data_IF_868945940385
#
_entry.id   IF_868945940385
#
_cell.length_a   1.000
_cell.length_b   1.000
_cell.length_c   1.000
_cell.angle_alpha   90.00
_cell.angle_beta   90.00
_cell.angle_gamma   90.00
#
_symmetry.space_group_name_H-M   'P 1'
#
loop_
_entity.id
_entity.type
_entity.pdbx_description
1 polymer ?
#
# COMPACT_ATOMS: atom_id res chain seq x y z
N UNK A 1 19.48 -2.30 -1.66
CA UNK A 1 20.36 -3.35 -1.77
C UNK A 1 19.93 -4.41 -0.89
N UNK A 2 20.32 -5.71 -1.96
CA UNK A 2 20.08 -7.21 -1.22
C UNK A 2 21.04 -7.18 0.20
N UNK A 3 20.38 -8.06 0.62
CA UNK A 3 21.40 -8.27 1.82
C UNK A 3 21.90 -9.54 1.27
N UNK A 4 23.42 -9.10 1.90
CA UNK A 4 24.63 -10.38 1.99
C UNK A 4 23.96 -11.71 1.99
N UNK A 5 24.18 -12.71 1.40
CA UNK A 5 23.26 -13.93 1.65
C UNK A 5 24.57 -14.63 2.22
N UNK A 6 25.98 -14.19 2.76
CA UNK A 6 26.16 -14.96 4.36
C UNK A 6 25.75 -14.46 5.43
N UNK A 7 25.43 -12.81 5.59
CA UNK A 7 24.53 -12.57 6.52
C UNK A 7 23.23 -13.77 6.74
N UNK A 8 22.51 -13.58 5.66
CA UNK A 8 21.27 -14.95 5.39
C UNK A 8 21.54 -16.18 6.52
N UNK A 9 22.57 -16.53 5.53
CA UNK A 9 23.04 -18.37 5.79
C UNK A 9 23.64 -18.20 7.57
N UNK A 10 24.03 -17.32 7.83
CA UNK A 10 24.73 -17.03 9.63
C UNK A 10 23.59 -17.10 10.32
N UNK A 11 22.42 -15.94 10.09
CA UNK A 11 21.48 -15.70 11.02
C UNK A 11 20.74 -17.13 10.62
N UNK A 12 19.98 -17.83 9.52
CA UNK A 12 19.56 -18.78 9.21
C UNK A 12 20.18 -20.16 10.25
N UNK A 13 21.04 -20.21 10.36
CA UNK A 13 22.06 -21.26 11.05
C UNK A 13 21.95 -21.06 12.57
N UNK A 14 20.94 -19.77 13.09
CA UNK A 14 20.53 -19.29 15.03
C UNK A 14 19.96 -20.82 15.26
N UNK A 15 20.55 -20.76 16.63
CA UNK A 15 19.89 -22.26 17.47
C UNK A 15 18.50 -22.32 17.51
N UNK A 16 17.94 -21.09 17.59
CA UNK A 16 16.39 -21.07 17.64
C UNK A 16 15.89 -21.47 16.20
N UNK A 17 16.12 -21.09 15.28
CA UNK A 17 15.63 -21.12 14.26
C UNK A 17 15.78 -22.53 13.79
N UNK A 18 17.10 -23.10 13.94
CA UNK A 18 17.42 -24.64 13.84
C UNK A 18 16.39 -25.50 14.26
N UNK A 19 16.03 -25.06 16.23
CA UNK A 19 15.12 -25.84 16.71
C UNK A 19 13.80 -25.61 16.33
N UNK A 20 13.11 -24.56 15.66
CA UNK A 20 11.63 -24.37 14.98
C UNK A 20 11.79 -25.66 13.25
N UNK A 21 13.03 -24.94 13.02
CA UNK A 21 13.00 -26.62 11.47
C UNK A 21 13.24 -27.91 12.35
N UNK A 22 13.56 -27.97 12.87
CA UNK A 22 13.49 -29.48 13.64
C UNK A 22 12.33 -29.83 14.25
N UNK A 23 11.45 -28.89 15.02
CA UNK A 23 9.61 -28.99 15.22
C UNK A 23 9.10 -29.77 14.66
N UNK A 24 8.70 -28.96 13.24
CA UNK A 24 8.11 -29.48 12.36
C UNK A 24 8.92 -29.75 10.93
N UNK A 25 9.02 -30.54 10.57
CA UNK A 25 9.20 -31.27 9.22
C UNK A 25 8.58 -30.64 7.74
N UNK A 26 9.34 -30.30 6.71
CA UNK A 26 9.09 -29.49 5.67
C UNK A 26 7.88 -30.46 4.73
N UNK A 27 7.74 -31.71 4.86
CA UNK A 27 6.35 -32.55 4.52
C UNK A 27 5.09 -31.90 5.46
N UNK A 28 4.70 -31.56 6.73
CA UNK A 28 4.19 -31.33 7.64
C UNK A 28 3.83 -29.97 7.26
N UNK A 29 4.80 -28.90 7.20
CA UNK A 29 4.85 -27.18 6.70
C UNK A 29 4.01 -27.60 5.02
N UNK A 30 4.24 -28.42 4.48
CA UNK A 30 3.90 -28.33 3.18
C UNK A 30 2.30 -29.09 3.05
N UNK A 31 1.91 -29.61 3.82
CA UNK A 31 0.37 -30.00 3.89
C UNK A 31 -0.75 -28.62 5.08
N UNK A 32 0.14 -28.03 5.31
CA UNK A 32 -0.69 -26.93 6.28
C UNK A 32 -1.43 -25.75 4.64
N UNK A 33 -2.77 -25.54 5.03
CA UNK A 33 -3.38 -24.69 3.94
C UNK A 33 -2.93 -23.43 4.36
N UNK A 34 -3.21 -23.13 3.39
CA UNK A 34 -2.99 -21.13 3.48
C UNK A 34 -3.75 -20.56 4.23
N UNK A 35 -3.57 -19.65 5.06
CA UNK A 35 -4.75 -19.42 5.95
C UNK A 35 -5.38 -17.90 5.10
N UNK A 36 -6.51 -18.19 5.17
CA UNK A 36 -7.53 -17.00 4.64
C UNK A 36 -7.29 -15.60 5.48
N UNK A 37 -6.93 -14.97 4.59
CA UNK A 37 -7.66 -13.16 5.68
C UNK A 37 -9.33 -13.12 5.92
N UNK A 38 -9.29 -13.04 7.19
CA UNK A 38 -10.73 -12.77 7.45
C UNK A 38 -10.92 -10.96 7.12
N UNK A 39 -11.84 -11.23 6.31
CA UNK A 39 -12.73 -10.17 5.56
C UNK A 39 -13.87 -9.59 5.90
N UNK A 40 -14.71 -8.59 6.17
CA UNK A 40 -16.06 -8.02 6.29
C UNK A 40 -16.47 -8.59 5.60
N UNK A 41 -17.92 -8.51 5.76
CA UNK A 41 -19.26 -9.55 4.78
C UNK A 41 -19.17 -8.65 3.43
N UNK A 42 -19.45 -8.73 1.95
CA UNK A 42 -19.81 -7.80 1.13
C UNK A 42 -20.89 -6.87 1.27
N UNK A 43 -21.71 -7.48 1.81
CA UNK A 43 -23.17 -6.99 1.97
C UNK A 43 -22.90 -5.63 2.88
N UNK A 44 -22.15 -5.72 4.38
CA UNK A 44 -21.94 -5.00 5.49
C UNK A 44 -20.78 -4.02 4.42
N UNK A 45 -19.25 -4.35 4.39
CA UNK A 45 -18.68 -3.28 3.55
C UNK A 45 -19.10 -2.28 2.62
N UNK A 46 -19.72 -2.84 1.67
CA UNK A 46 -20.17 -1.64 0.42
C UNK A 46 -20.82 -0.72 0.82
N UNK A 47 -21.42 -0.43 2.58
CA UNK A 47 -22.52 0.41 2.96
C UNK A 47 -21.06 1.07 4.04
N UNK A 48 -20.26 0.69 4.21
CA UNK A 48 -19.00 1.53 4.97
C UNK A 48 -17.85 1.84 4.08
N UNK A 49 -17.47 3.30 4.68
CA UNK A 49 -16.57 3.84 3.89
C UNK A 49 -15.11 4.21 4.38
N UNK A 50 -16.12 4.15 5.90
CA UNK A 50 -14.31 4.20 7.52
C UNK A 50 -14.02 2.77 7.68
N UNK A 51 -14.56 1.51 7.55
CA UNK A 51 -14.10 0.25 8.02
C UNK A 51 -12.85 -0.43 7.15
N UNK A 52 -11.86 -0.52 6.92
CA UNK A 52 -10.96 -1.44 7.03
C UNK A 52 -12.16 -3.07 6.22
N UNK A 53 -11.72 -3.60 4.66
CA UNK A 53 -12.46 -4.77 4.43
C UNK A 53 -11.23 -5.63 5.19
N UNK A 54 -10.27 -5.80 5.09
CA UNK A 54 -9.57 -6.75 5.89
C UNK A 54 -9.24 -6.73 7.02
N UNK A 55 -9.47 -7.62 8.46
CA UNK A 55 -9.80 -7.29 9.57
C UNK A 55 -8.43 -8.15 10.06
N UNK A 56 -7.43 -8.43 9.39
CA UNK A 56 -5.87 -8.98 9.94
C UNK A 56 -5.94 -10.77 10.51
N UNK A 57 -5.16 -11.09 10.71
CA UNK A 57 -4.83 -12.29 11.55
C UNK A 57 -5.12 -12.57 12.70
N UNK A 58 -5.47 -13.34 13.38
CA UNK A 58 -5.24 -13.50 15.02
C UNK A 58 -3.77 -14.14 15.36
N UNK A 59 -3.61 -14.29 16.73
CA UNK A 59 -2.01 -14.72 16.57
C UNK A 59 -2.04 -16.39 16.19
N UNK A 60 -2.89 -17.14 16.89
CA UNK A 60 -3.27 -18.73 16.14
C UNK A 60 -2.85 -18.70 14.72
N UNK A 61 -3.59 -17.74 14.11
CA UNK A 61 -3.60 -17.94 12.35
C UNK A 61 -2.06 -17.42 12.08
N UNK A 62 -2.08 -16.39 12.51
CA UNK A 62 -0.37 -15.94 12.10
C UNK A 62 0.81 -16.93 12.14
N UNK A 63 0.40 -17.34 13.47
CA UNK A 63 1.54 -18.55 13.79
C UNK A 63 1.09 -19.69 12.95
N UNK A 64 0.25 -20.14 12.77
CA UNK A 64 -0.25 -21.09 12.01
C UNK A 64 0.27 -20.94 10.29
N UNK A 65 -0.05 -19.64 10.09
CA UNK A 65 0.72 -19.53 8.53
C UNK A 65 2.31 -19.35 8.19
N UNK A 66 2.76 -18.81 9.65
CA UNK A 66 4.26 -18.75 9.79
C UNK A 66 5.20 -19.89 9.58
N UNK A 67 4.60 -20.78 10.33
CA UNK A 67 4.55 -22.57 10.34
C UNK A 67 4.62 -23.19 8.79
N UNK A 68 3.71 -22.72 8.00
CA UNK A 68 4.51 -22.90 6.41
C UNK A 68 5.75 -22.76 5.75
N UNK A 69 6.12 -21.58 6.61
CA UNK A 69 7.87 -20.69 5.92
C UNK A 69 8.46 -22.43 5.83
N UNK A 70 9.59 -22.62 5.13
CA UNK A 70 10.54 -23.88 5.07
C UNK A 70 12.15 -23.21 5.83
N UNK A 71 11.65 -21.74 5.80
CA UNK A 71 13.26 -21.17 6.28
C UNK A 71 14.36 -21.46 5.34
N UNK A 72 14.20 -21.58 3.66
CA UNK A 72 14.79 -21.42 2.14
C UNK A 72 16.21 -21.61 2.88
N UNK A 73 17.22 -22.32 2.26
CA UNK A 73 18.84 -21.98 2.17
C UNK A 73 19.01 -20.69 1.51
N UNK A 74 18.20 -20.60 0.40
CA UNK A 74 18.41 -19.62 -0.67
C UNK A 74 16.82 -18.71 -0.81
N UNK A 75 16.63 -17.59 -0.15
CA UNK A 75 15.14 -17.25 -0.18
C UNK A 75 14.99 -16.60 -1.31
N UNK A 76 14.48 -16.76 -2.64
CA UNK A 76 14.15 -16.19 -3.03
C UNK A 76 13.13 -15.17 -3.01
N UNK A 77 12.31 -15.50 -2.37
CA UNK A 77 11.19 -14.00 -1.81
C UNK A 77 11.57 -12.91 -1.46
N UNK A 78 12.95 -12.50 -0.38
CA UNK A 78 13.72 -11.55 -0.22
C UNK A 78 14.28 -10.74 -1.82
N UNK A 79 14.31 -11.77 -2.83
CA UNK A 79 14.74 -10.60 -4.41
C UNK A 79 13.33 -10.48 -4.63
N UNK A 80 12.09 -10.90 -4.66
CA UNK A 80 11.34 -10.28 -4.93
C UNK A 80 10.22 -8.87 -3.93
N UNK A 81 11.30 -8.98 -2.82
CA UNK A 81 11.02 -7.51 -2.28
C UNK A 81 11.58 -6.34 -2.89
N UNK A 82 11.07 -5.57 -3.21
CA UNK A 82 11.52 -4.41 -3.65
C UNK A 82 13.31 -3.78 -2.97
N UNK A 83 12.46 -3.98 -1.48
CA UNK A 83 13.10 -3.21 -0.15
C UNK A 83 14.54 -4.08 0.46
N UNK A 84 14.17 -5.78 0.11
CA UNK A 84 15.05 -6.87 0.29
C UNK A 84 14.63 -7.21 1.94
N UNK A 85 13.53 -7.13 2.31
CA UNK A 85 13.19 -7.35 3.59
C UNK A 85 13.66 -9.07 3.98
N UNK A 86 14.32 -9.19 4.92
CA UNK A 86 14.46 -10.40 5.80
C UNK A 86 13.48 -11.75 5.78
N UNK A 87 12.92 -11.80 4.95
CA UNK A 87 11.10 -12.24 4.93
C UNK A 87 11.37 -13.33 5.83
N UNK A 88 12.05 -14.51 5.74
CA UNK A 88 12.42 -15.87 6.07
C UNK A 88 12.51 -15.61 8.20
N UNK A 89 13.25 -14.46 8.34
CA UNK A 89 13.92 -14.27 9.54
C UNK A 89 12.14 -13.88 10.21
N UNK A 90 11.81 -12.96 9.53
CA UNK A 90 10.77 -12.31 10.42
C UNK A 90 9.25 -13.27 10.37
N UNK A 91 8.86 -13.96 10.14
CA UNK A 91 8.35 -14.79 9.54
C UNK A 91 8.28 -16.09 11.08
N UNK A 92 9.99 -16.59 11.07
CA UNK A 92 10.46 -17.82 12.20
C UNK A 92 10.28 -16.67 13.30
N UNK A 93 10.22 -15.62 13.19
CA UNK A 93 10.18 -14.64 14.94
C UNK A 93 8.68 -14.65 15.43
N UNK A 94 7.48 -14.96 13.71
CA UNK A 94 6.28 -14.85 14.08
C UNK A 94 5.72 -16.49 14.57
N UNK A 95 6.40 -17.38 13.96
CA UNK A 95 6.88 -18.95 14.34
C UNK A 95 6.95 -19.12 16.06
N UNK A 96 7.61 -18.60 16.16
CA UNK A 96 8.74 -18.58 17.54
C UNK A 96 7.86 -17.61 18.47
N UNK A 97 6.99 -16.74 18.21
CA UNK A 97 6.17 -15.99 19.54
C UNK A 97 6.45 -14.64 19.59
N UNK A 98 7.54 -14.41 19.01
CA UNK A 98 8.68 -13.58 19.41
C UNK A 98 8.26 -12.55 18.05
N UNK A 99 6.84 -11.94 18.02
CA UNK A 99 5.82 -10.67 17.10
C UNK A 99 6.71 -9.63 17.50
N UNK A 100 7.64 -8.99 18.52
CA UNK A 100 8.33 -7.84 18.12
C UNK A 100 9.42 -7.71 17.74
N UNK A 101 10.46 -8.69 17.70
CA UNK A 101 11.64 -9.10 16.74
C UNK A 101 11.19 -9.33 15.16
N UNK A 102 10.02 -9.63 15.42
CA UNK A 102 9.00 -9.91 13.74
C UNK A 102 9.34 -8.48 13.18
N UNK A 103 8.56 -7.53 14.00
CA UNK A 103 7.97 -6.18 13.61
C UNK A 103 9.31 -5.38 13.52
N UNK A 104 10.43 -5.50 14.27
CA UNK A 104 11.85 -4.88 14.31
C UNK A 104 12.65 -5.69 13.23
N UNK A 105 12.51 -6.62 12.93
CA UNK A 105 13.19 -7.17 11.49
C UNK A 105 12.39 -6.49 10.25
N UNK A 106 11.46 -6.21 10.32
CA UNK A 106 10.57 -5.74 8.88
C UNK A 106 11.59 -4.39 9.03
N UNK A 107 11.22 -3.42 10.06
CA UNK A 107 12.08 -2.25 9.26
C UNK A 107 13.58 -1.98 9.72
N UNK A 108 14.13 -3.19 9.57
CA UNK A 108 15.81 -3.17 9.25
C UNK A 108 15.75 -2.50 7.83
N UNK A 109 15.03 -2.98 6.82
CA UNK A 109 14.95 -2.05 5.74
C UNK A 109 14.25 -1.57 5.34
N UNK A 110 12.81 -1.57 5.94
CA UNK A 110 11.14 -1.38 5.38
C UNK A 110 10.82 0.12 6.41
N UNK A 111 10.92 1.13 5.70
CA UNK A 111 10.31 2.18 6.36
C UNK A 111 9.07 2.22 7.04
N UNK A 112 7.65 1.76 6.40
CA UNK A 112 6.27 1.46 6.39
C UNK A 112 5.33 0.16 6.34
N UNK A 113 6.40 -0.92 7.55
CA UNK A 113 5.22 -2.26 7.24
C UNK A 113 4.03 -2.20 7.07
N UNK A 114 3.50 -1.33 7.93
CA UNK A 114 1.97 -1.32 8.22
C UNK A 114 1.49 -1.35 6.93
N UNK A 115 1.96 -0.17 6.53
CA UNK A 115 1.37 0.03 4.87
C UNK A 115 1.67 -0.72 3.33
N UNK A 116 3.08 -1.41 3.52
CA UNK A 116 3.40 -2.61 2.40
C UNK A 116 2.58 -3.54 2.96
N UNK A 117 2.23 -4.35 4.03
CA UNK A 117 1.43 -5.46 4.25
C UNK A 117 0.20 -5.54 3.99
N UNK A 118 -0.23 -3.93 3.78
CA UNK A 118 -1.88 -4.11 3.61
C UNK A 118 -2.06 -3.54 1.83
N UNK A 119 -1.02 -2.82 1.14
CA UNK A 119 -1.09 -2.71 -0.20
C UNK A 119 -0.19 -2.64 -1.21
N UNK A 120 1.15 -3.39 -0.83
CA UNK A 120 2.28 -4.48 -1.64
C UNK A 120 1.08 -5.02 -2.46
N UNK A 121 1.86 -4.94 -3.80
CA UNK A 121 1.31 -6.50 -4.64
C UNK A 121 1.92 -7.85 -4.39
N UNK A 122 1.84 -8.17 -3.42
CA UNK A 122 3.07 -9.40 -2.83
C UNK A 122 2.74 -10.56 -3.81
N UNK A 123 1.77 -10.68 -4.49
CA UNK A 123 1.07 -11.75 -5.59
C UNK A 123 2.13 -11.70 -6.80
N UNK A 124 2.36 -10.52 -6.89
CA UNK A 124 3.12 -10.12 -8.32
C UNK A 124 5.16 -9.67 -7.58
N UNK A 125 5.19 -9.73 -6.42
CA UNK A 125 6.56 -9.26 -5.85
C UNK A 125 6.83 -10.82 -5.18
N UNK A 126 6.90 -10.21 -3.57
CA UNK A 126 7.75 -11.22 -2.60
C UNK A 126 7.00 -13.03 -2.91
N UNK A 127 5.78 -13.20 -2.73
CA UNK A 127 4.71 -14.02 -3.28
C UNK A 127 5.14 -14.94 -4.45
N UNK A 128 4.96 -14.62 -5.21
CA UNK A 128 5.21 -14.88 -6.58
C UNK A 128 6.89 -15.69 -6.49
N UNK A 129 8.04 -15.11 -5.78
CA UNK A 129 9.47 -15.93 -5.42
C UNK A 129 8.94 -16.98 -4.62
N UNK A 130 8.16 -17.19 -4.13
CA UNK A 130 7.96 -17.66 -2.63
C UNK A 130 7.92 -19.61 -3.38
N UNK A 131 9.00 -20.39 -2.58
CA UNK A 131 9.06 -21.80 -3.32
C UNK A 131 8.25 -22.73 -3.43
N UNK A 132 6.75 -22.25 -2.68
CA UNK A 132 5.73 -23.01 -2.83
C UNK A 132 4.75 -22.52 -4.55
N UNK A 133 5.41 -21.62 -4.76
CA UNK A 133 4.88 -20.97 -6.06
C UNK A 133 5.95 -21.72 -6.72
N UNK A 134 6.73 -21.16 -7.46
CA UNK A 134 7.87 -21.81 -7.71
C UNK A 134 8.19 -23.29 -8.24
N UNK A 135 8.03 -24.39 -6.98
CA UNK A 135 8.67 -25.25 -6.91
C UNK A 135 7.59 -26.13 -6.83
N UNK A 136 6.64 -26.21 -5.92
CA UNK A 136 5.29 -27.28 -5.60
C UNK A 136 4.18 -26.68 -6.35
N UNK A 137 3.97 -25.54 -7.15
CA UNK A 137 2.77 -24.80 -7.47
C UNK A 137 1.80 -25.01 -6.74
N UNK A 138 1.92 -24.65 -5.54
CA UNK A 138 1.20 -24.18 -4.01
C UNK A 138 0.71 -22.61 -4.11
N UNK A 139 -0.25 -22.31 -2.95
CA UNK A 139 -0.61 -21.19 -2.67
C UNK A 139 0.79 -20.41 -2.15
N UNK A 140 1.70 -19.42 -2.08
CA UNK A 140 2.66 -18.58 -1.48
C UNK A 140 2.15 -19.07 -0.13
N UNK A 141 3.31 -18.85 0.91
CA UNK A 141 3.20 -18.25 2.52
C UNK A 141 2.63 -16.84 2.16
N UNK A 142 1.73 -16.69 2.85
CA UNK A 142 1.04 -14.92 3.12
C UNK A 142 2.02 -14.01 3.58
N UNK A 143 3.35 -13.84 2.95
CA UNK A 143 4.24 -12.93 3.06
C UNK A 143 3.14 -11.38 3.69
N UNK A 144 2.43 -11.21 2.86
CA UNK A 144 2.10 -9.85 3.28
C UNK A 144 0.94 -9.64 4.49
N UNK A 145 0.19 -10.87 4.50
CA UNK A 145 -0.59 -11.18 5.76
C UNK A 145 0.67 -10.83 6.82
N UNK A 146 1.06 -11.96 6.82
CA UNK A 146 2.46 -11.79 8.10
C UNK A 146 2.93 -10.58 8.43
N UNK A 147 3.29 -9.81 7.48
CA UNK A 147 3.92 -8.70 7.22
C UNK A 147 2.99 -7.30 8.18
N UNK A 148 1.69 -7.31 7.92
CA UNK A 148 0.41 -6.98 8.44
C UNK A 148 0.42 -7.43 9.81
N UNK A 149 0.23 -8.10 10.35
CA UNK A 149 -0.28 -9.08 11.56
C UNK A 149 1.04 -8.21 12.50
N UNK A 150 2.56 -8.50 11.97
CA UNK A 150 3.26 -8.38 12.97
C UNK A 150 3.62 -6.54 13.17
N UNK A 151 3.24 -5.60 12.49
CA UNK A 151 3.46 -4.37 12.42
C UNK A 151 2.25 -3.88 12.93
N UNK A 152 1.15 -4.42 12.90
CA UNK A 152 -0.46 -3.99 13.94
C UNK A 152 -0.08 -4.56 15.38
N UNK A 153 0.09 -5.53 15.55
CA UNK A 153 0.42 -6.68 16.86
C UNK A 153 1.67 -5.54 17.55
N UNK A 154 2.39 -4.90 16.98
CA UNK A 154 3.69 -3.97 18.27
C UNK A 154 2.81 -2.57 17.82
N UNK A 155 2.26 -2.06 17.26
CA UNK A 155 0.77 -1.07 17.00
C UNK A 155 0.42 -0.86 18.55
N UNK A 156 -0.62 -2.53 18.46
CA UNK A 156 -1.44 -2.62 19.33
C UNK A 156 -1.05 -2.57 20.73
N UNK A 157 0.22 -3.81 20.81
CA UNK A 157 1.13 -3.47 21.63
C UNK A 157 1.50 -2.40 23.08
N UNK A 158 1.56 -1.42 22.05
CA UNK A 158 1.70 0.19 22.49
C UNK A 158 3.29 0.05 22.59
N UNK A 159 4.05 -1.04 22.19
CA UNK A 159 5.37 -0.93 21.98
C UNK A 159 5.76 -0.75 20.73
N UNK A 160 6.12 0.05 20.36
CA UNK A 160 6.73 0.76 19.56
C UNK A 160 8.44 1.11 19.30
N UNK A 161 9.53 -0.19 18.36
CA UNK A 161 10.64 0.24 18.49
C UNK A 161 10.76 0.53 17.22
N UNK A 162 11.26 1.66 17.72
CA UNK A 162 11.79 2.98 16.60
C UNK A 162 13.16 2.46 16.18
N UNK A 163 13.54 2.19 14.96
CA UNK A 163 14.99 2.05 14.53
C UNK A 163 16.01 2.89 14.99
N UNK A 164 16.95 2.03 15.21
CA UNK A 164 18.01 2.97 15.99
C UNK A 164 18.65 3.76 14.58
N UNK A 165 19.04 5.08 15.07
CA UNK A 165 20.04 6.08 14.25
C UNK A 165 21.08 6.22 14.73
N UNK A 166 21.79 5.97 13.20
CA UNK A 166 23.28 7.21 13.80
C UNK A 166 23.61 7.89 14.07
N UNK A 167 24.98 8.77 14.59
CA UNK A 167 24.86 9.80 15.44
C UNK A 167 24.56 10.88 14.51
N UNK A 168 24.30 12.34 14.32
CA UNK A 168 24.11 13.23 13.27
C UNK A 168 25.41 13.56 12.55
N UNK A 169 25.00 13.62 11.49
CA UNK A 169 26.17 13.84 10.50
C UNK A 169 26.13 15.73 10.22
N UNK A 170 25.72 16.47 10.69
CA UNK A 170 25.03 17.51 10.85
C UNK A 170 24.50 17.95 9.06
N UNK A 171 24.49 16.55 8.03
CA UNK A 171 24.43 17.42 6.56
C UNK A 171 22.37 17.33 6.56
N UNK A 172 21.85 18.85 6.23
CA UNK A 172 20.65 18.22 5.88
C UNK A 172 19.98 17.94 4.54
N UNK A 173 19.51 17.16 4.70
CA UNK A 173 18.19 16.65 2.93
C UNK A 173 16.94 16.72 3.23
N UNK A 174 16.58 17.25 2.12
CA UNK A 174 15.06 17.97 1.83
C UNK A 174 14.87 16.94 1.11
N UNK A 175 13.09 16.10 0.95
CA UNK A 175 12.24 16.00 -0.17
C UNK A 175 10.98 16.71 -0.39
N UNK A 176 11.02 16.64 -1.50
CA UNK A 176 10.07 17.07 -2.31
C UNK A 176 8.64 16.32 -2.76
N UNK A 177 7.60 16.32 -1.75
CA UNK A 177 6.75 15.82 -1.75
C UNK A 177 6.62 14.78 -0.43
N UNK A 178 5.66 14.17 0.04
CA UNK A 178 5.65 13.41 1.54
C UNK A 178 4.84 11.91 0.48
N UNK A 179 4.83 11.20 -0.35
CA UNK A 179 4.41 9.75 -0.81
C UNK A 179 5.44 8.91 -0.41
N UNK A 180 4.88 7.83 -0.59
CA UNK A 180 5.34 6.59 0.16
C UNK A 180 7.62 6.38 -0.44
N UNK A 181 7.60 6.87 -1.78
CA UNK A 181 8.80 6.91 -1.99
C UNK A 181 9.24 7.92 -1.43
N UNK A 182 9.07 9.37 -0.79
CA UNK A 182 9.56 10.15 -0.50
C UNK A 182 9.52 9.31 1.32
N UNK A 183 8.71 9.10 2.03
CA UNK A 183 9.04 8.64 3.27
C UNK A 183 9.47 7.40 3.55
N UNK A 184 10.19 6.60 2.90
CA UNK A 184 11.28 5.71 2.36
C UNK A 184 12.25 6.08 2.54
N UNK A 185 12.49 7.05 1.69
CA UNK A 185 14.08 8.04 1.59
C UNK A 185 14.45 8.42 2.95
N UNK A 186 13.14 9.30 3.28
CA UNK A 186 13.51 10.22 4.89
C UNK A 186 13.29 9.19 5.78
N UNK A 187 12.96 8.21 6.19
CA UNK A 187 13.56 6.88 7.03
C UNK A 187 15.01 6.37 7.02
N UNK A 188 15.23 6.08 5.78
CA UNK A 188 16.34 5.55 5.00
C UNK A 188 17.38 5.99 5.71
N UNK A 189 16.99 7.70 5.04
CA UNK A 189 18.61 8.69 5.27
C UNK A 189 18.60 9.40 6.94
N UNK A 190 17.44 9.31 7.73
CA UNK A 190 17.26 9.58 9.47
C UNK A 190 18.03 8.47 9.96
N UNK A 191 18.17 7.09 9.40
CA UNK A 191 18.82 6.12 9.95
C UNK A 191 19.99 6.13 10.10
N UNK A 192 20.55 6.64 9.15
CA UNK A 192 22.15 7.28 8.23
C UNK A 192 22.43 8.24 9.34
N UNK A 193 21.62 9.15 9.69
CA UNK A 193 22.02 10.45 10.79
C UNK A 193 21.65 11.54 10.09
N UNK A 194 21.38 11.97 9.00
CA UNK A 194 20.88 13.22 8.42
C UNK A 194 19.71 14.14 8.85
N UNK A 195 19.92 14.89 8.70
CA UNK A 195 19.22 16.15 9.15
C UNK A 195 17.90 16.45 8.45
N UNK A 196 16.88 15.32 7.89
CA UNK A 196 15.58 15.09 7.37
C UNK A 196 14.08 16.45 7.45
N UNK A 197 14.19 16.97 6.49
CA UNK A 197 13.15 17.67 6.21
C UNK A 197 12.18 17.28 4.54
N UNK A 198 10.93 17.06 5.38
CA UNK A 198 9.91 16.56 3.96
C UNK A 198 9.60 17.44 3.99
N UNK A 199 9.51 18.38 2.11
CA UNK A 199 8.29 19.37 2.13
C UNK A 199 7.15 18.95 1.24
N UNK A 200 5.82 19.09 1.67
CA UNK A 200 4.37 18.79 1.10
C UNK A 200 3.56 19.72 0.70
N UNK A 201 3.03 19.40 -0.20
CA UNK A 201 2.40 20.88 -1.14
C UNK A 201 1.13 20.87 -0.81
N UNK A 202 0.21 19.65 -0.48
CA UNK A 202 -0.48 19.45 0.32
C UNK A 202 -0.93 19.87 1.70
N UNK A 203 -2.00 19.66 2.45
CA UNK A 203 -2.17 20.32 4.11
C UNK A 203 -1.66 18.85 5.01
N UNK A 204 -2.01 17.97 4.52
CA UNK A 204 -1.61 16.31 4.77
C UNK A 204 -0.49 15.70 4.31
N UNK A 205 0.17 14.96 4.98
CA UNK A 205 1.50 14.18 4.97
C UNK A 205 1.26 12.68 4.16
N UNK A 206 1.72 12.11 3.49
CA UNK A 206 1.65 10.60 3.22
C UNK A 206 1.06 10.62 1.54
N UNK A 207 0.76 11.38 0.66
CA UNK A 207 0.83 11.44 -0.73
C UNK A 207 -0.85 11.22 -0.84
N UNK A 208 -0.31 10.13 -2.11
CA UNK A 208 -1.20 8.73 -1.90
C UNK A 208 -1.63 7.75 -1.33
N UNK A 209 -0.71 7.89 -0.15
CA UNK A 209 -1.16 7.20 0.95
C UNK A 209 -2.70 7.58 1.56
N UNK A 210 -2.88 8.81 1.40
CA UNK A 210 -3.84 9.56 2.22
C UNK A 210 -5.00 9.63 0.91
N UNK A 211 -4.47 10.69 -0.07
CA UNK A 211 -5.45 10.78 -1.31
C UNK A 211 -6.36 10.21 -2.00
N UNK A 212 -5.09 9.17 -2.14
CA UNK A 212 -5.39 8.32 -3.28
C UNK A 212 -6.27 6.97 -2.74
N UNK A 213 -5.77 6.44 -1.66
CA UNK A 213 -6.01 5.03 -1.30
C UNK A 213 -6.92 4.98 -0.13
N UNK A 214 -8.13 4.59 -0.04
CA UNK A 214 -9.45 4.86 0.73
C UNK A 214 -9.46 4.03 1.86
N UNK A 215 -10.15 4.51 3.14
CA UNK A 215 -9.73 3.94 4.10
C UNK A 215 -10.50 2.28 4.52
N UNK A 216 -11.09 2.37 3.69
CA UNK A 216 -11.81 0.63 3.57
C UNK A 216 -10.57 -0.25 3.00
N UNK A 217 -9.26 0.08 2.73
CA UNK A 217 -8.34 -0.20 2.31
C UNK A 217 -7.24 0.17 2.79
N UNK A 218 -6.63 1.03 3.23
CA UNK A 218 -5.75 1.90 3.85
C UNK A 218 -6.32 2.87 5.14
N UNK A 219 -6.59 2.57 6.36
CA UNK A 219 -7.09 3.64 6.99
C UNK A 219 -5.82 4.75 7.91
N UNK A 220 -6.14 5.77 7.36
CA UNK A 220 -5.67 6.86 7.83
C UNK A 220 -4.87 6.89 8.76
N UNK A 221 -5.58 6.43 10.25
CA UNK A 221 -4.82 5.83 11.48
C UNK A 221 -3.33 4.93 11.39
N UNK A 222 -2.93 4.20 10.34
CA UNK A 222 -2.27 3.14 10.20
C UNK A 222 -1.28 3.88 9.29
N UNK A 223 -1.49 5.18 8.43
CA UNK A 223 -0.53 6.10 7.68
C UNK A 223 0.18 6.76 8.98
N UNK A 224 -0.57 7.22 9.49
CA UNK A 224 -0.52 8.67 10.86
C UNK A 224 0.40 7.78 11.64
N UNK A 225 0.44 6.88 12.34
CA UNK A 225 0.99 5.71 12.70
C UNK A 225 2.81 5.73 12.65
N UNK A 226 2.84 5.67 11.27
CA UNK A 226 4.28 5.34 10.55
C UNK A 226 4.38 6.55 10.56
N UNK A 227 4.04 7.76 10.28
CA UNK A 227 4.62 9.20 10.44
C UNK A 227 4.99 9.33 11.86
N UNK A 228 4.18 9.16 13.01
CA UNK A 228 4.86 8.81 13.98
C UNK A 228 6.12 8.36 14.35
N UNK A 229 6.60 7.34 13.66
CA UNK A 229 7.54 6.85 13.89
C UNK A 229 8.55 7.62 13.08
N UNK A 230 8.21 8.39 11.99
CA UNK A 230 9.40 8.75 11.05
C UNK A 230 10.03 9.81 12.06
N UNK A 231 8.72 10.49 12.44
CA UNK A 231 8.26 12.14 13.71
C UNK A 231 9.82 11.43 14.79
N UNK A 232 9.74 10.31 15.41
CA UNK A 232 10.76 10.25 16.53
C UNK A 232 11.96 9.97 16.20
N UNK A 233 12.40 9.67 14.58
CA UNK A 233 13.56 9.23 14.29
C UNK A 233 13.85 10.62 13.91
N UNK A 234 13.30 11.93 14.06
CA UNK A 234 13.66 13.25 13.64
C UNK A 234 13.33 13.67 12.10
N UNK A 235 12.74 12.87 11.44
CA UNK A 235 12.26 13.38 10.30
C UNK A 235 11.28 14.62 11.01
N UNK A 236 11.51 15.86 10.12
CA UNK A 236 10.69 17.02 9.91
C UNK A 236 9.70 16.77 8.83
N UNK A 237 8.05 17.51 8.75
CA UNK A 237 7.70 17.35 8.20
C UNK A 237 6.84 19.47 7.92
N UNK A 238 6.83 19.85 6.96
CA UNK A 238 6.44 20.72 6.22
C UNK A 238 5.16 20.89 5.40
N UNK A 239 3.86 21.16 5.67
CA UNK A 239 2.72 20.81 4.58
C UNK A 239 2.32 22.41 4.26
N UNK A 240 1.78 22.56 3.44
CA UNK A 240 1.59 24.04 2.51
C UNK A 240 2.68 24.63 1.59
N UNK A 241 3.73 23.22 1.31
CA UNK A 241 4.83 24.23 0.71
C UNK A 241 5.19 23.56 -0.34
N UNK A 242 4.99 24.61 -1.08
CA UNK A 242 5.13 23.88 -3.07
C UNK A 242 6.67 24.42 -3.10
N UNK A 243 7.70 23.37 -3.21
CA UNK A 243 9.23 23.81 -3.77
C UNK A 243 8.84 24.43 -5.46
N UNK A 244 9.58 25.31 -5.68
CA UNK A 244 9.79 25.53 -6.53
C UNK A 244 8.89 27.08 -6.93
N UNK A 245 7.99 26.92 -6.05
CA UNK A 245 7.12 28.35 -5.56
C UNK A 245 6.78 29.30 -4.22
N UNK A 246 7.03 28.24 -3.31
CA UNK A 246 7.09 28.45 -1.99
C UNK A 246 8.57 29.31 -1.78
N UNK A 247 9.74 28.30 -2.05
CA UNK A 247 11.09 28.83 -2.08
C UNK A 247 11.81 27.42 -3.24
N UNK A 248 12.32 28.36 -3.76
CA UNK A 248 13.24 28.05 -4.94
C UNK A 248 14.34 26.95 -4.19
N UNK A 249 14.88 26.19 -5.22
CA UNK A 249 16.12 24.48 -4.82
C UNK A 249 17.41 25.60 -4.14
N UNK A 250 17.31 26.80 -5.04
CA UNK A 250 18.94 27.67 -4.24
C UNK A 250 18.21 28.62 -3.11
N UNK A 251 17.14 28.74 -2.69
CA UNK A 251 17.03 29.31 -1.17
C UNK A 251 17.19 28.16 -0.01
N UNK A 252 16.68 26.67 -0.43
CA UNK A 252 16.54 25.74 0.16
C UNK A 252 18.04 25.33 0.35
N UNK A 253 19.27 25.76 -0.65
CA UNK A 253 20.90 25.64 -0.76
C UNK A 253 21.47 26.68 0.62
N UNK A 254 20.51 27.76 0.40
CA UNK A 254 21.24 29.02 1.34
C UNK A 254 20.92 28.53 3.11
N UNK A 255 19.65 27.80 3.13
CA UNK A 255 19.56 27.18 4.28
C UNK A 255 20.42 26.30 4.57
N UNK A 256 21.08 25.76 4.25
CA UNK A 256 22.00 24.83 4.42
C UNK A 256 21.40 23.35 3.88
N UNK A 257 20.73 22.84 3.23
CA UNK A 257 20.58 22.04 2.76
C UNK A 257 21.61 21.10 1.54
N UNK A 258 21.89 20.34 1.32
CA UNK A 258 22.90 19.72 0.80
C UNK A 258 22.33 19.00 -0.45
N UNK A 259 21.30 17.73 0.31
CA UNK A 259 20.35 17.11 -1.05
C UNK A 259 19.49 17.29 -1.10
N UNK A 260 18.67 16.34 -2.64
CA UNK A 260 17.66 16.74 -2.44
C UNK A 260 17.02 15.28 -3.01
N UNK A 261 16.29 14.96 -2.80
CA UNK A 261 15.00 13.83 -3.07
C UNK A 261 14.03 14.16 -3.84
N UNK A 262 13.63 13.43 -5.27
CA UNK A 262 12.59 14.10 -5.95
C UNK A 262 11.35 12.87 -6.01
N UNK A 263 10.39 13.29 -4.73
CA UNK A 263 9.33 12.56 -4.79
C UNK A 263 8.25 13.18 -4.78
N UNK A 264 7.94 13.90 -5.90
CA UNK A 264 6.42 14.60 -6.66
C UNK A 264 5.28 13.82 -6.76
N UNK A 265 5.28 12.69 -6.95
CA UNK A 265 4.27 11.44 -7.12
C UNK A 265 4.02 11.61 -8.92
N UNK A 266 3.19 10.98 -8.93
CA UNK A 266 2.73 11.04 -10.54
C UNK A 266 1.15 10.88 -10.42
N UNK A 267 0.52 12.53 -10.03
CA UNK A 267 -0.69 12.94 -9.78
C UNK A 267 -1.19 13.45 -10.52
N UNK A 268 -0.16 13.72 -11.94
CA UNK A 268 -1.28 14.43 -13.07
C UNK A 268 -1.97 13.18 -13.47
N UNK A 269 -3.28 13.34 -13.85
CA UNK A 269 -3.96 12.61 -14.77
C UNK A 269 -3.65 12.16 -16.06
N UNK A 270 -3.81 10.88 -16.70
CA UNK A 270 -4.03 10.74 -18.22
C UNK A 270 -5.44 10.55 -18.26
N UNK A 271 -5.86 11.39 -19.40
CA UNK A 271 -7.09 11.84 -20.13
C UNK A 271 -6.53 10.61 -21.23
N UNK A 272 -8.49 10.66 -21.83
CA UNK A 272 -8.15 8.91 -23.58
C UNK A 272 -8.25 9.82 -24.61
N UNK A 273 -8.00 11.15 -24.42
CA UNK A 273 -7.77 12.11 -25.82
C UNK A 273 -9.29 11.81 -26.85
N UNK A 274 -10.13 11.87 -26.33
CA UNK A 274 -11.61 11.40 -26.87
C UNK A 274 -12.40 12.12 -26.64
N UNK A 275 -12.88 12.53 -28.01
CA UNK A 275 -14.29 13.62 -27.79
C UNK A 275 -15.16 13.26 -26.77
N UNK A 276 -15.31 14.49 -25.76
CA UNK A 276 -16.93 14.88 -24.51
C UNK A 276 -16.18 14.75 -23.50
N UNK A 277 -14.83 14.64 -23.05
CA UNK A 277 -13.86 14.30 -21.73
C UNK A 277 -14.12 15.77 -21.23
N UNK A 278 -15.04 16.89 -21.62
CA UNK A 278 -15.01 18.16 -21.07
C UNK A 278 -16.42 18.35 -20.10
N UNK A 279 -17.02 17.36 -20.65
CA UNK A 279 -18.48 17.36 -19.83
C UNK A 279 -18.51 17.08 -18.65
N UNK A 280 -19.70 17.84 -18.15
CA UNK A 280 -19.86 17.59 -16.56
C UNK A 280 -20.20 15.98 -16.06
N UNK A 281 -19.61 15.54 -14.95
CA UNK A 281 -18.79 14.33 -14.46
C UNK A 281 -18.50 13.35 -14.67
N UNK A 282 -17.73 13.80 -15.74
CA UNK A 282 -15.87 13.67 -16.20
C UNK A 282 -15.32 13.79 -15.24
N UNK A 283 -14.47 13.04 -14.57
CA UNK A 283 -13.33 12.94 -13.39
C UNK A 283 -12.70 12.51 -13.18
N UNK A 284 -11.31 12.75 -13.36
CA UNK A 284 -10.04 11.80 -13.02
C UNK A 284 -10.01 10.99 -11.66
N UNK A 285 -10.02 9.84 -12.15
CA UNK A 285 -9.45 9.52 -10.70
C UNK A 285 -8.92 9.85 -9.60
N UNK A 286 -8.26 10.15 -9.68
CA UNK A 286 -7.24 11.09 -8.38
C UNK A 286 -7.80 12.23 -8.26
N UNK A 287 -8.84 13.16 -9.10
CA UNK A 287 -9.30 14.29 -8.53
C UNK A 287 -10.70 13.74 -7.45
N UNK A 288 -11.39 12.12 -7.98
CA UNK A 288 -12.33 12.09 -7.46
C UNK A 288 -11.98 11.57 -6.04
N UNK A 289 -10.73 10.84 -6.11
CA UNK A 289 -10.46 10.15 -4.97
C UNK A 289 -10.10 11.00 -3.73
N UNK A 290 -9.21 12.14 -3.97
CA UNK A 290 -8.93 13.40 -3.24
C UNK A 290 -10.15 14.38 -2.75
N UNK A 291 -11.42 14.17 -3.56
CA UNK A 291 -12.00 14.93 -3.15
C UNK A 291 -12.90 13.85 -1.50
N UNK A 292 -13.08 12.43 -1.91
CA UNK A 292 -13.51 11.86 -0.98
C UNK A 292 -12.40 11.88 0.32
N UNK A 293 -11.38 10.90 0.05
CA UNK A 293 -10.52 10.38 1.23
C UNK A 293 -9.71 11.58 1.77
N UNK A 294 -8.80 13.04 1.27
CA UNK A 294 -8.57 13.90 1.86
C UNK A 294 -9.01 15.43 2.21
N UNK A 295 -10.20 15.48 1.24
CA UNK A 295 -11.43 16.67 1.53
C UNK A 295 -12.72 16.72 1.90
N UNK A 296 -13.01 14.94 2.29
CA UNK A 296 -13.70 14.66 3.58
C UNK A 296 -15.15 14.74 2.68
N UNK A 297 -15.33 14.86 1.00
CA UNK A 297 -16.93 14.90 0.69
C UNK A 297 -17.58 13.52 0.57
N UNK A 298 -17.01 12.87 1.42
CA UNK A 298 -18.63 11.63 1.87
C UNK A 298 -18.91 12.24 3.10
N UNK A 299 -18.24 13.28 4.13
CA UNK A 299 -18.92 13.29 5.40
C UNK A 299 -19.65 14.56 5.00
N UNK A 300 -20.80 14.74 5.90
CA UNK A 300 -21.58 15.86 5.94
C UNK A 300 -21.20 16.99 7.25
N UNK A 301 -19.61 17.03 7.50
CA UNK A 301 -19.21 17.62 8.36
C UNK A 301 -18.24 18.67 7.21
N UNK A 302 -17.65 18.33 6.11
CA UNK A 302 -17.35 18.86 5.01
C UNK A 302 -18.12 19.37 4.10
N UNK A 303 -18.28 20.50 3.53
CA UNK A 303 -18.73 21.42 2.47
C UNK A 303 -17.61 20.95 1.15
N UNK A 304 -17.16 20.10 0.67
CA UNK A 304 -16.52 19.28 -0.56
C UNK A 304 -17.41 19.19 -1.57
N UNK A 305 -18.10 19.81 -2.57
CA UNK A 305 -18.60 18.94 -3.50
C UNK A 305 -17.93 17.82 -3.95
N UNK A 306 -18.88 16.99 -4.25
CA UNK A 306 -18.87 15.59 -4.78
C UNK A 306 -20.47 15.72 -5.97
N UNK A 307 -19.50 15.11 -7.11
CA UNK A 307 -21.01 14.32 -8.02
C UNK A 307 -21.18 12.88 -7.49
N UNK A 308 -22.64 12.94 -7.01
CA UNK A 308 -22.94 11.40 -6.94
C UNK A 308 -23.56 10.79 -7.76
N UNK A 309 -23.22 9.86 -8.82
CA UNK A 309 -23.99 9.37 -9.68
C UNK A 309 -24.71 7.95 -9.73
N UNK A 310 -25.86 7.86 -10.19
CA UNK A 310 -26.55 6.75 -9.92
C UNK A 310 -25.85 5.66 -10.26
N UNK A 311 -25.44 5.51 -11.67
CA UNK A 311 -24.80 5.00 -12.23
C UNK A 311 -23.24 5.68 -12.92
N UNK A 312 -22.05 4.79 -12.31
CA UNK A 312 -20.68 5.33 -12.32
C UNK A 312 -19.99 4.12 -13.37
N UNK A 313 -19.55 4.84 -14.26
CA UNK A 313 -18.20 4.17 -15.00
C UNK A 313 -16.81 4.41 -15.01
N UNK A 314 -15.88 3.67 -14.26
CA UNK A 314 -14.75 3.82 -14.31
C UNK A 314 -13.93 2.95 -15.39
N UNK A 315 -13.13 3.60 -16.58
CA UNK A 315 -12.10 3.37 -17.12
C UNK A 315 -10.98 3.38 -17.05
N UNK A 316 -10.66 1.80 -16.46
CA UNK A 316 -9.39 1.20 -15.68
C UNK A 316 -9.44 -0.10 -15.29
N UNK A 317 -8.39 -0.58 -15.42
CA UNK A 317 -8.05 -2.02 -14.70
C UNK A 317 -6.89 -1.93 -13.81
N UNK A 318 -6.60 -0.67 -12.71
CA UNK A 318 -5.56 -0.68 -11.90
C UNK A 318 -6.39 -0.71 -10.39
N UNK A 319 -5.48 -0.48 -9.33
CA UNK A 319 -5.90 -0.21 -8.02
C UNK A 319 -6.58 0.76 -8.14
N UNK A 320 -6.13 2.37 -8.45
CA UNK A 320 -6.47 3.08 -8.38
C UNK A 320 -8.00 2.91 -8.84
N UNK A 321 -8.44 2.35 -10.33
CA UNK A 321 -9.88 2.23 -10.93
C UNK A 321 -10.48 1.35 -9.76
N UNK A 322 -10.15 0.51 -8.92
CA UNK A 322 -10.80 -0.34 -7.75
C UNK A 322 -11.40 0.11 -6.86
N UNK A 323 -10.48 1.14 -6.59
CA UNK A 323 -10.42 2.28 -4.94
C UNK A 323 -11.63 3.06 -5.85
N UNK A 324 -11.64 3.70 -6.77
CA UNK A 324 -12.55 4.81 -7.80
C UNK A 324 -14.00 3.81 -7.71
N UNK A 325 -14.14 3.00 -8.00
CA UNK A 325 -15.33 2.05 -8.32
C UNK A 325 -16.18 1.75 -7.29
N UNK A 326 -15.36 1.30 -6.47
CA UNK A 326 -15.32 0.65 -5.30
C UNK A 326 -16.28 1.81 -4.09
N UNK A 327 -15.54 2.98 -4.41
CA UNK A 327 -16.23 4.37 -3.71
C UNK A 327 -16.76 4.86 -4.16
N UNK A 328 -17.12 4.62 -5.42
CA UNK A 328 -18.73 5.27 -6.24
C UNK A 328 -20.04 4.42 -5.24
N UNK A 329 -19.55 2.91 -5.17
CA UNK A 329 -20.85 2.41 -4.52
C UNK A 329 -21.11 2.84 -3.38
N UNK A 330 -20.06 3.15 -2.36
CA UNK A 330 -19.98 3.59 -1.21
C UNK A 330 -20.75 4.31 -1.01
N UNK A 331 -20.51 5.89 -2.04
CA UNK A 331 -21.46 6.78 -1.62
C UNK A 331 -22.74 6.93 -2.08
N UNK A 332 -23.19 5.67 -2.78
CA UNK A 332 -24.83 5.25 -3.06
C UNK A 332 -24.79 5.33 -4.45
N UNK A 333 -23.76 5.06 -5.36
CA UNK A 333 -24.28 4.27 -7.45
C UNK A 333 -25.17 2.92 -7.00
N UNK A 334 -26.19 3.14 -7.10
CA UNK A 334 -27.04 1.86 -7.86
C UNK A 334 -26.70 0.74 -8.53
N UNK A 335 -25.57 1.65 -9.60
CA UNK A 335 -24.41 0.21 -10.64
C UNK A 335 -23.41 1.23 -10.62
N UNK A 336 -22.32 0.52 -10.93
CA UNK A 336 -20.72 0.66 -10.94
C UNK A 336 -20.23 -0.34 -11.81
N UNK A 337 -19.35 0.81 -12.72
CA UNK A 337 -18.99 -0.63 -13.88
C UNK A 337 -17.74 0.14 -14.16
N UNK A 338 -16.82 -1.27 -14.17
CA UNK A 338 -15.12 -1.25 -14.47
C UNK A 338 -15.16 -1.78 -15.93
N UNK A 339 -14.98 -0.42 -16.87
CA UNK A 339 -14.27 -0.69 -18.35
C UNK A 339 -13.06 -0.73 -18.42
N UNK A 340 -12.39 -1.83 -19.43
CA UNK A 340 -11.13 -2.23 -19.18
C UNK A 340 -10.81 -2.60 -20.81
N UNK A 341 -10.31 -2.02 -21.30
CA UNK A 341 -9.60 -2.50 -22.87
C UNK A 341 -9.20 -4.08 -23.13
N UNK A 342 -8.20 -4.61 -21.81
CA UNK A 342 -8.09 -5.89 -21.73
C UNK A 342 -8.97 -6.73 -21.40
N UNK A 343 -7.99 -8.09 -21.52
CA UNK A 343 -9.21 -9.54 -20.70
C UNK A 343 -8.27 -9.46 -18.84
N UNK A 344 -9.37 -9.41 -17.45
CA UNK A 344 -9.51 -9.44 -15.95
C UNK A 344 -7.87 -10.07 -16.01
N UNK A 345 -7.37 -11.08 -16.81
CA UNK A 345 -6.01 -11.60 -16.07
C UNK A 345 -4.87 -11.08 -16.74
N UNK A 346 -5.00 -9.59 -17.28
CA UNK A 346 -4.22 -8.06 -17.58
C UNK A 346 -4.08 -7.63 -16.40
N UNK A 347 -5.37 -7.23 -15.91
CA UNK A 347 -5.58 -6.12 -14.66
C UNK A 347 -4.25 -6.16 -14.19
N UNK A 348 -4.01 -4.65 -13.48
CA UNK A 348 -2.69 -4.66 -12.95
C UNK A 348 -3.09 -4.85 -11.40
N UNK A 349 -4.51 -4.25 -11.61
CA UNK A 349 -4.56 -4.33 -9.73
C UNK A 349 -4.37 -5.77 -9.55
N UNK A 350 -4.31 -5.36 -8.11
CA UNK A 350 -4.17 -6.69 -6.86
C UNK A 350 -5.30 -7.71 -7.23
N UNK A 351 -5.18 -9.21 -7.23
CA UNK A 351 -6.04 -10.08 -7.64
C UNK A 351 -7.18 -10.37 -6.29
N UNK A 352 -6.65 -9.60 -5.14
CA UNK A 352 -7.43 -9.28 -3.97
C UNK A 352 -8.36 -7.78 -4.03
N UNK A 353 -8.27 -7.05 -4.85
CA UNK A 353 -9.10 -5.90 -4.80
C UNK A 353 -10.12 -5.90 -6.15
N UNK A 354 -9.99 -6.95 -6.85
CA UNK A 354 -10.68 -7.44 -7.93
C UNK A 354 -11.55 -8.29 -7.30
N UNK A 355 -11.43 -9.06 -6.73
CA UNK A 355 -12.39 -10.42 -5.88
C UNK A 355 -13.08 -9.60 -5.16
N UNK A 356 -12.89 -8.40 -4.43
CA UNK A 356 -13.94 -7.35 -3.36
C UNK A 356 -14.33 -6.70 -3.95
N UNK A 357 -14.40 -5.82 -5.46
CA UNK A 357 -15.38 -5.53 -6.21
C UNK A 357 -16.08 -6.15 -6.82
N UNK A 358 -15.41 -7.21 -7.34
CA UNK A 358 -16.88 -8.23 -7.83
C UNK A 358 -18.19 -8.65 -6.48
N UNK A 359 -17.21 -8.91 -5.37
CA UNK A 359 -17.83 -9.43 -4.34
C UNK A 359 -19.04 -8.21 -4.00
N UNK A 360 -18.62 -6.55 -4.11
CA UNK A 360 -19.79 -5.88 -3.86
C UNK A 360 -20.48 -5.38 -4.61
N UNK A 361 -20.51 -6.13 -5.58
CA UNK A 361 -21.07 -6.47 -6.79
C UNK A 361 -21.22 -5.19 -8.17
N UNK A 362 -19.84 -4.98 -8.30
CA UNK A 362 -19.18 -4.47 -9.39
C UNK A 362 -19.20 -4.99 -10.82
N UNK A 363 -19.67 -4.24 -11.65
CA UNK A 363 -19.89 -4.88 -13.21
C UNK A 363 -18.72 -4.37 -13.74
N UNK A 364 -18.23 -5.84 -14.64
CA UNK A 364 -16.98 -5.96 -15.05
C UNK A 364 -17.21 -6.05 -16.94
N UNK A 365 -17.30 -5.37 -17.31
CA UNK A 365 -16.75 -5.10 -19.08
C UNK A 365 -15.39 -4.98 -19.02
N UNK A 366 -15.18 -5.98 -20.10
CA UNK A 366 -13.68 -6.46 -20.48
C UNK A 366 -13.62 -6.25 -22.01
N UNK A 367 -12.36 -6.02 -22.68
CA UNK A 367 -12.00 -6.00 -24.40
C UNK A 367 -13.20 -4.93 -24.48
N UNK A 368 -13.25 -3.64 -23.79
CA UNK A 368 -14.04 -3.00 -24.12
C UNK A 368 -13.32 -1.09 -24.25
N UNK A 369 -13.16 -0.16 -25.11
CA UNK A 369 -12.73 0.78 -24.79
C UNK A 369 -13.60 1.78 -25.51
N UNK A 370 -13.73 3.36 -24.64
CA UNK A 370 -14.72 3.90 -24.74
C UNK A 370 -13.86 4.95 -26.22
N UNK A 371 -14.64 5.80 -26.85
CA UNK A 371 -14.29 5.95 -28.15
C UNK A 371 -15.14 7.41 -28.26
N UNK A 372 -15.93 7.67 -27.28
CA UNK A 372 -17.03 8.85 -27.23
C UNK A 372 -17.30 8.97 -26.03
N UNK A 373 -17.66 10.42 -25.90
CA UNK A 373 -18.41 10.91 -24.07
C UNK A 373 -19.62 11.53 -24.98
N UNK A 374 -20.60 11.22 -24.24
CA UNK A 374 -21.79 12.36 -24.99
C UNK A 374 -22.41 13.03 -23.69
N UNK A 375 -23.09 14.07 -24.14
CA UNK A 375 -23.90 14.68 -22.92
C UNK A 375 -25.45 14.76 -23.30
N UNK A 376 -26.11 15.54 -22.32
CA UNK A 376 -27.68 15.59 -22.15
C UNK A 376 -27.59 17.22 -22.39
N UNK A 377 -28.79 17.96 -22.98
CA UNK A 377 -28.62 19.09 -23.41
C UNK A 377 -28.20 19.99 -22.47
N UNK A 378 -28.01 19.76 -20.99
CA UNK A 378 -27.55 20.39 -20.07
C UNK A 378 -25.92 20.02 -19.57
N UNK A 379 -25.54 18.90 -20.35
CA UNK A 379 -23.64 18.91 -20.41
C UNK A 379 -23.60 17.78 -19.93
N UNK A 380 -24.18 17.20 -19.05
CA UNK A 380 -24.65 15.78 -18.16
C UNK A 380 -23.61 14.94 -19.11
N UNK A 381 -22.70 13.94 -18.65
CA UNK A 381 -21.98 12.71 -19.83
C UNK A 381 -22.96 11.79 -19.37
N UNK A 382 -22.82 11.09 -20.41
CA UNK A 382 -22.83 9.50 -20.69
C UNK A 382 -22.09 8.54 -21.52
N UNK A 383 -21.60 7.95 -21.09
CA UNK A 383 -20.89 6.84 -21.98
C UNK A 383 -21.63 6.08 -23.20
N UNK A 384 -20.92 5.96 -24.27
CA UNK A 384 -21.30 5.20 -25.49
C UNK A 384 -20.03 4.52 -26.15
N UNK A 385 -20.34 2.93 -26.02
CA UNK A 385 -19.53 1.97 -25.79
C UNK A 385 -19.25 1.42 -27.48
N UNK A 386 -18.45 0.82 -28.18
CA UNK A 386 -17.92 -0.17 -28.80
C UNK A 386 -17.59 -1.23 -28.52
N UNK A 387 -18.43 -1.95 -28.79
CA UNK A 387 -17.90 -3.64 -28.42
C UNK A 387 -16.95 -3.68 -29.75
#
# INVERSE_FOLDING_TARGET
MSIDPEIIKKERSAAWREELRSRTKNKDRIAIERVHMPELEPEIRVHHQDREVNRGLTLAQATLEATRCMDCVTPTCIEGCPVSINIPKFIKYIESGDILSAASTLKETNALPAVCGRVCPQEKQCESRCFYVDKLKKPAVAIGYLERFAADYERESGSCNVPETLPPNGIKVATVGSGPAALAFAGDMAKYGYDVTVFEALHEIGGVLKYGIPEFRLPNAIVDFELENLRKMGVKFITNFIVGRTATFDNLKEQGFKGFFIGSGAGLPRFMEIPGENYNGILSSNEYLTRVNLMGANSDDFDTPILRGKSVAVIGGGNTAMDSVRTALRLGAERAIIIYRRSEVEMPARVEEVKHAKEEGVEFMTLCNPVEYFADKIGRASCRERV
#
